data_IF_580535608831
#
_entry.id   IF_580535608831
#
_cell.length_a   1.000
_cell.length_b   1.000
_cell.length_c   1.000
_cell.angle_alpha   90.00
_cell.angle_beta   90.00
_cell.angle_gamma   90.00
#
_symmetry.space_group_name_H-M   'P 1'
#
loop_
_entity.id
_entity.type
_entity.pdbx_description
1 polymer ?
#
# COMPACT_ATOMS: atom_id res chain seq x y z
N UNK A 1 -11.28 31.15 -15.99
CA UNK A 1 -9.74 29.55 -15.81
C UNK A 1 -11.03 29.48 -14.54
N UNK A 2 -10.93 28.08 -14.79
CA UNK A 2 -10.56 26.82 -13.33
C UNK A 2 -9.83 27.20 -12.23
N UNK A 3 -9.85 27.38 -11.45
CA UNK A 3 -8.77 27.70 -10.73
C UNK A 3 -7.82 25.81 -9.92
N UNK A 4 -7.06 25.69 -10.42
CA UNK A 4 -6.38 24.25 -9.90
C UNK A 4 -7.00 23.85 -8.51
N UNK A 5 -6.91 22.69 -8.64
CA UNK A 5 -6.89 22.47 -7.08
C UNK A 5 -6.45 20.76 -6.99
N UNK A 6 -5.90 21.02 -5.61
CA UNK A 6 -4.97 20.07 -4.79
C UNK A 6 -4.70 19.89 -3.37
N UNK A 7 -4.82 18.89 -3.17
CA UNK A 7 -4.87 18.02 -1.82
C UNK A 7 -4.29 17.02 -1.62
N UNK A 8 -4.54 16.52 -0.55
CA UNK A 8 -3.93 15.16 -0.18
C UNK A 8 -5.13 14.25 0.67
N UNK A 9 -4.70 13.25 0.59
CA UNK A 9 -6.11 12.02 0.29
C UNK A 9 -5.58 10.46 1.72
N UNK A 10 -6.10 10.62 2.57
CA UNK A 10 -5.46 9.35 3.04
C UNK A 10 -6.26 7.96 2.74
N UNK A 11 -5.77 6.90 2.07
CA UNK A 11 -6.89 5.88 2.26
C UNK A 11 -6.39 4.90 3.71
N UNK A 12 -8.02 4.63 4.35
CA UNK A 12 -7.29 3.56 5.63
C UNK A 12 -8.83 2.79 5.50
N UNK A 13 -8.07 1.48 6.15
CA UNK A 13 -9.15 0.78 6.07
C UNK A 13 -8.90 -0.66 6.94
N UNK A 14 -9.73 -1.90 6.83
CA UNK A 14 -8.75 -2.98 7.30
C UNK A 14 -8.45 -3.86 6.08
N UNK A 15 -6.93 -4.26 6.48
CA UNK A 15 -6.26 -5.14 5.78
C UNK A 15 -7.25 -6.22 5.00
N UNK A 16 -6.60 -5.62 3.49
CA UNK A 16 -7.18 -6.15 2.54
C UNK A 16 -9.03 -6.30 1.96
N UNK A 17 -9.12 -4.99 2.25
CA UNK A 17 -10.50 -4.71 1.58
C UNK A 17 -9.50 -3.71 0.20
N UNK A 18 -8.46 -3.57 -0.25
CA UNK A 18 -8.00 -3.19 -1.75
C UNK A 18 -7.51 -2.27 -1.86
N UNK A 19 -7.47 -1.51 -0.70
CA UNK A 19 -6.52 0.36 -0.54
C UNK A 19 -5.36 -0.01 -2.01
N UNK A 20 -4.02 -0.80 -1.55
CA UNK A 20 -3.26 -0.93 -2.26
C UNK A 20 -3.63 -1.08 -3.86
N UNK A 21 -4.51 -1.91 -4.20
CA UNK A 21 -5.01 -2.08 -5.43
C UNK A 21 -6.11 -0.79 -5.83
N UNK A 22 -6.65 -0.01 -5.50
CA UNK A 22 -7.21 1.20 -5.78
C UNK A 22 -6.15 2.42 -5.76
N UNK A 23 -5.19 2.31 -4.98
CA UNK A 23 -3.71 3.17 -5.04
C UNK A 23 -2.78 2.91 -6.54
N UNK A 24 -2.54 1.77 -7.15
CA UNK A 24 -2.12 1.62 -8.19
C UNK A 24 -2.99 2.06 -9.45
N UNK A 25 -4.76 1.63 -9.02
CA UNK A 25 -4.53 2.25 -10.31
C UNK A 25 -5.29 3.20 -10.50
N UNK A 26 -5.35 4.31 -9.20
CA UNK A 26 -5.07 5.61 -9.48
C UNK A 26 -4.42 6.34 -10.26
N UNK A 27 -2.71 5.62 -9.69
CA UNK A 27 -1.72 6.33 -10.54
C UNK A 27 -0.96 5.77 -11.91
N UNK A 28 -2.14 4.49 -12.11
CA UNK A 28 -2.02 3.73 -13.40
C UNK A 28 -0.86 2.89 -13.47
N UNK A 29 -0.01 2.67 -12.26
CA UNK A 29 1.51 1.55 -12.28
C UNK A 29 1.84 0.67 -11.39
N UNK A 30 2.27 0.01 -11.00
CA UNK A 30 2.50 -0.77 -9.49
C UNK A 30 3.47 -0.20 -8.89
N UNK A 31 2.69 0.96 -7.74
CA UNK A 31 4.12 1.34 -6.92
C UNK A 31 3.89 0.76 -5.58
N UNK A 32 2.67 -0.10 -5.67
CA UNK A 32 2.33 -0.38 -4.12
C UNK A 32 1.83 -2.29 -3.89
N UNK A 33 2.53 -2.99 -3.06
CA UNK A 33 2.03 -4.27 -3.45
C UNK A 33 1.14 -4.90 -3.16
N UNK A 34 0.24 -5.99 -3.49
CA UNK A 34 -0.46 -6.99 -3.31
C UNK A 34 -0.85 -7.71 -2.91
N UNK A 35 -1.17 -8.28 -1.88
CA UNK A 35 -1.09 -9.48 -1.19
C UNK A 35 -2.01 -9.81 -0.07
N UNK A 36 -2.94 -11.60 -0.39
CA UNK A 36 -3.83 -11.48 0.69
C UNK A 36 -3.43 -11.55 2.03
N UNK A 37 -2.33 -11.69 2.54
CA UNK A 37 -1.53 -11.60 3.44
C UNK A 37 -2.22 -10.30 4.28
N UNK A 38 -2.02 -10.53 5.83
CA UNK A 38 -2.11 -9.05 6.81
C UNK A 38 -0.28 -8.57 6.47
N UNK A 39 -0.59 -7.18 6.51
CA UNK A 39 0.62 -6.74 7.29
C UNK A 39 1.24 -6.17 5.26
N UNK A 40 1.03 -6.41 4.79
CA UNK A 40 1.21 -6.00 2.89
C UNK A 40 1.57 -4.99 2.85
N UNK A 41 1.29 -3.96 3.52
CA UNK A 41 1.69 -2.65 3.17
C UNK A 41 1.77 -2.22 4.72
N UNK A 42 3.28 -1.79 4.36
CA UNK A 42 3.72 -1.80 6.15
C UNK A 42 4.78 -0.32 6.50
N UNK A 43 4.88 0.83 5.30
CA UNK A 43 5.04 1.55 5.19
C UNK A 43 3.77 2.90 4.54
N UNK A 44 3.60 4.14 4.70
CA UNK A 44 3.02 4.82 3.92
C UNK A 44 3.58 4.57 2.16
N UNK A 45 2.48 4.34 1.32
CA UNK A 45 3.25 5.05 -0.22
C UNK A 45 1.96 5.92 -0.30
N UNK A 46 3.14 6.66 -1.05
CA UNK A 46 2.51 7.99 -1.76
C UNK A 46 2.14 7.55 -3.47
N UNK A 47 1.07 7.85 -3.81
CA UNK A 47 0.71 7.94 -5.17
C UNK A 47 0.42 9.56 -5.49
N UNK A 48 0.76 10.05 -6.51
CA UNK A 48 0.98 11.57 -7.36
C UNK A 48 -0.47 11.02 -7.83
N UNK A 49 -1.35 11.10 -8.49
CA UNK A 49 -2.55 11.97 -9.42
C UNK A 49 -2.86 13.16 -10.41
N UNK A 50 -2.45 13.06 -11.18
CA UNK A 50 -2.63 15.01 -12.04
C UNK A 50 -3.18 14.76 -13.26
N UNK A 51 -3.69 15.87 -13.30
CA UNK A 51 -4.62 16.11 -14.70
C UNK A 51 -4.29 17.87 -14.64
N UNK A 52 -4.91 18.14 -16.05
CA UNK A 52 -4.94 19.61 -16.10
C UNK A 52 -5.80 19.99 -15.13
N UNK A 53 -6.46 20.02 -14.70
CA UNK A 53 -7.40 20.37 -13.51
C UNK A 53 -7.00 20.55 -11.86
N UNK A 54 -6.46 19.25 -11.46
CA UNK A 54 -6.14 18.76 -10.15
C UNK A 54 -4.77 18.16 -10.33
N UNK A 55 -4.39 18.12 -8.90
CA UNK A 55 -3.62 17.13 -8.50
C UNK A 55 -3.57 16.91 -6.92
N UNK A 56 -3.63 15.57 -6.85
CA UNK A 56 -4.42 14.44 -5.87
C UNK A 56 -3.21 13.60 -4.85
N UNK A 57 -2.45 13.77 -3.93
CA UNK A 57 -2.09 12.84 -3.48
C UNK A 57 -2.47 12.17 -2.36
N UNK A 58 -2.48 10.75 -2.53
CA UNK A 58 -2.95 9.98 -1.98
C UNK A 58 -1.94 9.44 -1.19
N UNK A 59 -2.41 8.67 0.31
CA UNK A 59 -1.65 8.30 1.21
C UNK A 59 -2.16 6.65 1.74
N UNK A 60 -1.54 5.91 0.59
CA UNK A 60 -1.69 4.21 1.26
C UNK A 60 -1.28 3.79 3.01
N UNK A 61 -2.04 3.77 3.50
CA UNK A 61 -1.53 3.77 5.01
C UNK A 61 -1.38 1.86 5.00
N UNK A 62 -0.86 1.52 6.23
CA UNK A 62 -1.02 0.21 6.84
C UNK A 62 -2.40 -0.28 6.79
N UNK A 63 -2.82 -1.22 6.66
CA UNK A 63 -3.56 -1.97 7.24
C UNK A 63 -3.47 -2.15 8.79
N UNK A 64 -4.91 -1.40 9.39
CA UNK A 64 -5.48 -0.91 11.14
C UNK A 64 -5.46 -2.53 11.48
N UNK A 65 -4.71 -3.04 12.67
CA UNK A 65 -5.14 -4.37 13.41
C UNK A 65 -4.08 -3.89 14.70
N UNK A 66 -4.86 -4.97 15.67
CA UNK A 66 -3.92 -4.95 16.83
C UNK A 66 -2.50 -5.38 16.78
N UNK A 67 -1.37 -4.52 17.11
CA UNK A 67 -0.24 -4.93 17.16
C UNK A 67 0.36 -6.10 17.93
N UNK A 68 1.46 -7.22 17.37
CA UNK A 68 1.82 -8.03 18.36
C UNK A 68 3.23 -7.51 18.23
N UNK A 69 3.87 -6.79 17.52
CA UNK A 69 5.35 -6.82 17.64
C UNK A 69 5.70 -5.38 17.30
N UNK A 70 6.85 -4.44 17.97
CA UNK A 70 6.85 -3.14 17.79
C UNK A 70 6.94 -2.83 16.06
N UNK A 71 7.22 -3.74 14.97
CA UNK A 71 6.56 -3.46 13.79
C UNK A 71 5.35 -3.35 13.40
N UNK A 72 4.44 -4.03 13.99
CA UNK A 72 2.92 -3.89 14.44
C UNK A 72 2.87 -2.29 14.87
N UNK A 73 2.86 -1.53 15.81
CA UNK A 73 3.33 -0.55 16.62
C UNK A 73 3.59 0.81 15.77
N UNK A 74 4.59 0.48 14.92
CA UNK A 74 5.19 1.42 13.68
C UNK A 74 4.03 1.55 12.67
N UNK A 75 3.62 0.34 11.95
CA UNK A 75 2.38 0.40 11.39
C UNK A 75 1.16 0.92 11.58
N UNK A 76 0.82 1.05 13.13
CA UNK A 76 -0.81 1.45 13.61
C UNK A 76 -0.32 2.95 13.65
N UNK A 77 1.21 3.53 13.94
CA UNK A 77 1.11 4.95 14.44
C UNK A 77 1.72 5.56 12.72
N UNK A 78 1.87 4.57 11.86
CA UNK A 78 2.21 5.77 10.60
C UNK A 78 0.80 5.41 10.11
N UNK A 79 -0.05 4.43 10.10
CA UNK A 79 -1.69 5.03 9.54
C UNK A 79 -2.63 5.73 10.19
N UNK A 80 -1.87 6.27 11.65
CA UNK A 80 -2.66 7.75 12.76
C UNK A 80 -1.73 9.09 11.67
N UNK A 81 -0.66 8.99 11.33
CA UNK A 81 -0.21 9.67 11.09
C UNK A 81 -0.66 10.82 9.82
N UNK A 82 -0.88 9.38 9.07
CA UNK A 82 -1.34 10.10 7.55
C UNK A 82 -2.76 10.58 7.88
N UNK A 83 -3.16 10.70 9.00
CA UNK A 83 -4.33 11.49 8.97
C UNK A 83 -4.83 12.65 9.10
N UNK A 84 -3.35 13.23 10.28
CA UNK A 84 -3.69 14.39 10.98
C UNK A 84 -3.46 16.13 10.07
N UNK A 85 -2.63 15.70 8.47
CA UNK A 85 -2.39 17.10 7.34
C UNK A 85 -3.22 16.60 6.24
N UNK A 86 -4.50 15.99 5.98
CA UNK A 86 -5.45 15.55 4.69
C UNK A 86 -6.71 16.19 4.42
N UNK A 87 -6.22 16.58 3.66
CA UNK A 87 -7.97 17.18 3.11
C UNK A 87 -9.25 16.23 2.78
N UNK A 88 -8.95 15.21 2.97
CA UNK A 88 -9.99 14.03 2.68
C UNK A 88 -9.47 12.76 3.03
N UNK A 89 -10.41 11.73 3.91
CA UNK A 89 -10.34 10.58 3.78
C UNK A 89 -10.92 9.78 3.29
N UNK A 90 -10.38 8.76 2.44
CA UNK A 90 -11.09 7.55 1.83
C UNK A 90 -11.12 6.36 3.18
N UNK A 91 -12.54 5.94 3.31
CA UNK A 91 -12.34 4.72 4.38
C UNK A 91 -13.28 3.79 3.69
N UNK A 92 -11.85 2.80 3.48
CA UNK A 92 -12.34 1.82 2.56
C UNK A 92 -12.73 0.43 2.77
N UNK A 93 -13.76 0.08 3.07
CA UNK A 93 -14.57 -0.95 3.20
C UNK A 93 -14.16 -2.47 1.65
N UNK A 94 -14.68 -3.80 2.48
CA UNK A 94 -14.52 -4.39 1.17
C UNK A 94 -16.40 -4.84 1.04
N UNK A 95 -16.75 -4.80 0.11
CA UNK A 95 -18.49 -5.49 -0.31
C UNK A 95 -18.34 -7.09 0.11
N UNK A 96 -17.64 -7.78 0.04
CA UNK A 96 -17.81 -9.33 0.08
C UNK A 96 -17.24 -9.70 1.89
N UNK A 97 -16.97 -8.83 2.75
CA UNK A 97 -17.47 -8.92 4.39
C UNK A 97 -18.09 -8.00 4.82
N UNK A 98 -18.65 -9.23 6.09
CA UNK A 98 -19.28 -8.06 7.03
C UNK A 98 -18.76 -7.32 7.67
N UNK A 99 -19.25 -6.46 8.08
CA UNK A 99 -18.74 -5.31 9.36
C UNK A 99 -18.28 -5.57 10.44
N UNK A 100 -17.05 -5.15 10.92
CA UNK A 100 -15.91 -6.27 11.66
C UNK A 100 -15.92 -5.26 13.26
N UNK A 101 -15.11 -5.69 13.91
CA UNK A 101 -14.87 -5.04 15.40
C UNK A 101 -13.32 -4.23 14.43
N UNK A 102 -12.55 -4.49 13.94
CA UNK A 102 -11.66 -3.54 12.76
C UNK A 102 -12.40 -2.13 12.35
N UNK A 103 -13.09 -2.33 11.40
CA UNK A 103 -14.57 -1.36 10.88
C UNK A 103 -14.67 -0.07 12.41
N UNK A 104 -14.94 -0.90 13.24
CA UNK A 104 -15.63 0.08 14.34
C UNK A 104 -14.42 0.48 15.11
N UNK A 105 -13.43 0.24 15.27
CA UNK A 105 -12.67 0.49 15.67
C UNK A 105 -11.64 2.06 15.18
N UNK A 106 -11.51 1.59 13.74
CA UNK A 106 -11.47 2.86 12.48
C UNK A 106 -12.56 4.01 12.38
N UNK A 107 -13.48 3.92 12.28
CA UNK A 107 -14.63 4.52 12.12
C UNK A 107 -14.92 5.60 13.68
N UNK A 108 -14.55 4.94 15.25
CA UNK A 108 -14.78 5.31 16.64
C UNK A 108 -13.38 7.27 16.54
N UNK A 109 -12.04 6.46 15.30
CA UNK A 109 -11.31 7.15 15.25
C UNK A 109 -11.74 8.76 14.44
N UNK A 110 -12.53 7.67 12.90
CA UNK A 110 -13.25 8.93 12.17
C UNK A 110 -13.81 9.78 12.71
N UNK A 111 -14.68 9.40 13.62
CA UNK A 111 -15.66 10.60 14.36
C UNK A 111 -15.33 11.42 14.77
N UNK A 112 -13.89 11.36 15.21
CA UNK A 112 -13.16 12.80 15.98
C UNK A 112 -12.83 13.69 14.74
N UNK A 113 -12.58 13.23 13.77
CA UNK A 113 -11.95 14.37 12.62
C UNK A 113 -12.69 14.95 11.98
N UNK A 114 -12.21 16.44 12.07
CA UNK A 114 -13.56 17.70 11.40
C UNK A 114 -12.63 17.36 9.64
N UNK A 115 -11.97 16.12 9.17
CA UNK A 115 -11.65 16.06 7.98
C UNK A 115 -12.60 15.13 7.40
N UNK A 116 -13.24 15.48 5.73
CA UNK A 116 -14.56 14.69 5.43
C UNK A 116 -14.05 13.34 5.04
N UNK A 117 -14.71 12.45 5.80
CA UNK A 117 -14.70 11.04 4.94
C UNK A 117 -15.41 10.56 4.85
N UNK A 118 -14.89 9.76 3.35
CA UNK A 118 -15.64 9.20 2.03
C UNK A 118 -15.96 7.74 2.37
N UNK A 119 -16.63 7.09 2.49
CA UNK A 119 -16.92 5.70 2.31
C UNK A 119 -16.89 4.98 1.52
N UNK A 120 -15.68 4.37 1.18
CA UNK A 120 -15.63 3.71 -0.38
C UNK A 120 -15.66 1.81 -0.27
N UNK A 121 -17.16 1.54 -0.89
CA UNK A 121 -16.97 0.26 -0.56
C UNK A 121 -17.06 -0.17 -1.92
N UNK A 122 -15.60 -1.47 -1.76
CA UNK A 122 -14.74 -1.66 -2.61
C UNK A 122 -14.98 -3.03 -2.63
N UNK A 123 -15.01 -4.10 -3.88
CA UNK A 123 -14.88 -4.71 -4.55
C UNK A 123 -16.71 -5.27 -4.91
N UNK A 124 -17.46 -4.21 -5.23
CA UNK A 124 -19.00 -4.70 -5.79
C UNK A 124 -19.00 -5.75 -6.36
N UNK A 125 -17.78 -6.01 -7.40
CA UNK A 125 -18.07 -7.01 -8.37
C UNK A 125 -18.31 -8.55 -8.23
N UNK A 126 -17.99 -8.80 -6.38
CA UNK A 126 -18.11 -9.92 -5.66
C UNK A 126 -19.67 -10.29 -5.54
N UNK A 127 -20.39 -9.22 -5.26
CA UNK A 127 -21.83 -8.87 -4.18
C UNK A 127 -23.43 -8.99 -5.33
N UNK A 128 -24.44 -9.09 -4.90
CA UNK A 128 -25.38 -8.97 -5.85
C UNK A 128 -25.95 -7.01 -5.66
N UNK A 129 -25.87 -6.58 -6.36
CA UNK A 129 -26.48 -4.49 -6.34
C UNK A 129 -27.40 -4.94 -5.45
N UNK A 130 -28.39 -5.25 -5.07
CA UNK A 130 -29.20 -5.71 -3.81
C UNK A 130 -28.80 -5.59 -2.80
N UNK A 131 -27.68 -5.83 -2.45
CA UNK A 131 -26.57 -6.52 -0.82
C UNK A 131 -26.24 -4.91 -0.70
N UNK A 132 -26.11 -4.37 -1.44
CA UNK A 132 -25.15 -3.19 -1.37
C UNK A 132 -25.52 -1.71 -0.34
N UNK A 133 -27.21 -1.81 -0.52
CA UNK A 133 -28.77 -0.89 0.32
C UNK A 133 -27.56 -1.28 1.33
N UNK A 134 -28.29 -2.55 1.91
CA UNK A 134 -27.67 -3.05 2.88
C UNK A 134 -26.57 -2.85 3.83
N UNK A 135 -25.69 -2.52 3.12
CA UNK A 135 -24.23 -2.90 3.46
C UNK A 135 -23.72 -1.03 3.90
N UNK A 136 -24.70 -0.19 2.72
CA UNK A 136 -24.68 1.28 2.85
C UNK A 136 -25.42 2.12 4.42
N UNK A 137 -26.63 1.29 4.68
CA UNK A 137 -27.83 1.59 5.77
C UNK A 137 -26.56 1.03 7.39
N UNK A 138 -25.96 -0.15 7.00
CA UNK A 138 -25.19 -0.74 7.94
C UNK A 138 -24.00 0.50 8.48
N UNK A 139 -23.21 1.02 7.82
CA UNK A 139 -22.27 2.01 8.06
C UNK A 139 -22.77 3.25 7.82
N UNK A 140 -23.74 3.67 7.05
CA UNK A 140 -24.07 5.07 7.30
C UNK A 140 -25.12 5.22 8.51
N UNK A 141 -25.70 4.35 9.14
CA UNK A 141 -26.20 4.31 10.57
C UNK A 141 -25.34 4.74 11.48
N UNK A 142 -24.02 4.27 11.59
CA UNK A 142 -22.85 4.75 12.54
C UNK A 142 -22.40 5.89 12.48
N UNK A 143 -22.17 6.58 11.28
CA UNK A 143 -21.47 7.60 11.22
C UNK A 143 -22.17 8.30 9.98
N UNK A 144 -21.43 10.01 9.97
CA UNK A 144 -21.83 10.79 9.06
C UNK A 144 -20.95 10.51 7.84
N UNK A 145 -21.02 10.29 6.47
CA UNK A 145 -19.76 10.04 5.76
C UNK A 145 -20.22 11.38 4.30
N UNK A 146 -19.08 12.31 4.25
CA UNK A 146 -19.02 13.36 3.00
C UNK A 146 -20.01 12.77 1.82
N UNK A 147 -19.57 11.04 1.56
CA UNK A 147 -19.87 11.03 0.45
C UNK A 147 -19.78 9.22 0.27
N UNK A 148 -20.86 8.10 -0.01
CA UNK A 148 -20.60 7.08 -0.34
C UNK A 148 -20.38 6.66 -1.58
N UNK A 149 -19.04 5.82 -1.74
CA UNK A 149 -18.68 5.54 -3.40
C UNK A 149 -18.81 4.13 -3.57
N UNK A 150 -19.89 3.27 -3.84
CA UNK A 150 -19.17 1.80 -4.21
C UNK A 150 -18.63 1.50 -5.32
N UNK A 151 -17.32 0.70 -5.34
CA UNK A 151 -16.48 0.91 -6.77
C UNK A 151 -16.00 -0.76 -6.63
N UNK A 152 -15.51 -0.56 -7.88
CA UNK A 152 -14.60 -2.12 -7.90
C UNK A 152 -13.22 -1.55 -8.28
N UNK A 153 -12.02 -1.70 -7.52
CA UNK A 153 -10.84 -0.99 -7.93
C UNK A 153 -10.04 -2.61 -8.61
N UNK A 154 -10.66 -3.11 -9.23
CA UNK A 154 -10.26 -4.14 -9.77
C UNK A 154 -10.92 -4.14 -11.31
N UNK A 155 -11.95 -4.34 -11.71
CA UNK A 155 -12.60 -4.22 -12.68
C UNK A 155 -12.84 -2.16 -13.25
N UNK A 156 -12.71 -1.45 -12.19
CA UNK A 156 -13.26 0.09 -12.77
C UNK A 156 -14.17 0.25 -12.32
N UNK A 157 -15.42 -0.49 -12.09
CA UNK A 157 -16.15 0.09 -12.04
C UNK A 157 -16.75 1.29 -10.69
N UNK A 158 -17.49 3.07 -11.01
CA UNK A 158 -17.67 3.86 -10.65
C UNK A 158 -15.78 4.64 -10.06
N UNK A 159 -14.77 4.29 -10.71
CA UNK A 159 -13.36 4.76 -10.53
C UNK A 159 -13.48 6.37 -10.92
N UNK A 160 -14.33 6.47 -12.48
CA UNK A 160 -14.08 8.06 -12.78
C UNK A 160 -14.94 9.23 -11.73
N UNK A 161 -16.05 8.07 -11.20
CA UNK A 161 -17.21 8.87 -10.03
C UNK A 161 -16.53 9.28 -8.88
N UNK A 162 -15.70 8.39 -8.28
CA UNK A 162 -14.68 8.62 -7.30
C UNK A 162 -13.85 9.83 -7.34
N UNK A 163 -13.01 10.11 -8.66
CA UNK A 163 -11.82 10.87 -8.79
C UNK A 163 -12.47 11.93 -8.47
N UNK A 164 -13.55 12.01 -9.62
CA UNK A 164 -14.49 13.18 -10.06
C UNK A 164 -15.09 14.14 -8.87
N UNK A 165 -15.75 13.25 -7.62
CA UNK A 165 -15.88 13.74 -6.22
C UNK A 165 -14.88 14.09 -5.03
N UNK A 166 -14.10 13.26 -5.41
CA UNK A 166 -12.95 13.69 -4.97
C UNK A 166 -12.21 14.88 -5.42
N UNK A 167 -12.25 15.33 -6.61
CA UNK A 167 -11.32 16.56 -7.00
C UNK A 167 -12.32 17.69 -7.03
N UNK A 168 -13.36 17.52 -6.80
CA UNK A 168 -14.71 18.87 -6.36
C UNK A 168 -14.45 19.04 -4.87
N UNK A 169 -14.45 18.07 -4.17
CA UNK A 169 -13.80 18.41 -2.87
C UNK A 169 -12.37 19.04 -2.45
N UNK A 170 -11.42 19.02 -3.11
CA UNK A 170 -10.31 19.34 -2.91
C UNK A 170 -10.02 20.98 -3.34
N UNK A 171 -9.36 21.85 -2.32
CA UNK A 171 -9.34 22.88 -2.41
C UNK A 171 -8.15 23.69 -3.51
N UNK A 172 -8.32 24.73 -3.94
CA UNK A 172 -7.74 25.80 -4.40
C UNK A 172 -6.29 25.52 -4.10
N UNK A 173 -5.23 24.96 -4.70
CA UNK A 173 -4.21 24.90 -4.32
C UNK A 173 -3.00 24.68 -6.03
N UNK A 174 -1.64 24.87 -5.37
CA UNK A 174 -0.91 24.80 -6.48
C UNK A 174 -0.28 23.60 -6.73
N UNK A 175 0.41 23.10 -7.56
CA UNK A 175 0.53 21.57 -8.03
C UNK A 175 2.17 21.49 -7.17
N UNK A 176 1.69 20.38 -6.26
CA UNK A 176 3.05 19.94 -5.58
C UNK A 176 4.03 19.39 -6.40
N UNK A 177 4.05 18.63 -6.86
CA UNK A 177 4.88 17.90 -7.80
C UNK A 177 4.81 17.58 -9.76
N UNK A 178 5.91 17.77 -10.49
CA UNK A 178 5.95 17.60 -11.40
C UNK A 178 4.91 16.78 -12.11
N UNK A 179 4.71 17.13 -13.27
CA UNK A 179 3.65 15.90 -14.47
C UNK A 179 3.59 14.77 -14.35
N UNK A 180 4.39 14.13 -14.66
CA UNK A 180 5.22 12.90 -14.81
C UNK A 180 5.90 12.16 -13.46
N UNK A 181 5.56 12.79 -12.37
CA UNK A 181 6.26 12.20 -10.95
C UNK A 181 5.17 11.68 -10.71
N UNK A 182 4.64 10.07 -10.66
CA UNK A 182 3.40 9.54 -9.96
C UNK A 182 4.12 9.18 -7.96
N UNK A 183 4.98 8.98 -7.57
CA UNK A 183 4.82 8.90 -6.26
C UNK A 183 6.25 9.93 -5.82
N UNK A 184 6.87 10.01 -4.60
CA UNK A 184 7.74 10.58 -4.13
C UNK A 184 8.95 9.24 -3.77
N UNK A 185 8.46 7.96 -3.54
CA UNK A 185 9.35 6.63 -3.05
C UNK A 185 10.55 6.71 -4.02
N UNK A 186 11.61 6.74 -3.53
CA UNK A 186 12.83 6.49 -4.39
C UNK A 186 12.30 5.02 -4.97
N UNK A 187 13.12 4.54 -6.17
CA UNK A 187 12.72 3.22 -7.01
C UNK A 187 13.53 2.31 -6.49
N UNK A 188 14.42 2.18 -5.13
CA UNK A 188 15.07 1.17 -4.76
C UNK A 188 14.08 0.53 -3.30
N UNK A 189 13.24 1.30 -2.99
CA UNK A 189 12.12 1.38 -2.08
C UNK A 189 11.12 0.70 -2.71
N UNK A 190 10.91 0.58 -4.02
CA UNK A 190 9.25 0.09 -4.52
C UNK A 190 9.96 -1.40 -5.31
N UNK A 191 11.45 -1.44 -5.25
CA UNK A 191 11.77 -2.60 -5.81
C UNK A 191 12.06 -3.46 -4.34
N UNK A 192 12.38 -2.96 -3.37
CA UNK A 192 13.30 -4.28 -2.29
C UNK A 192 10.88 -4.38 -1.88
N UNK A 193 10.03 -3.62 -2.02
CA UNK A 193 8.73 -3.95 -1.64
C UNK A 193 8.53 -5.15 -3.09
N UNK A 194 8.50 -5.24 -4.29
CA UNK A 194 8.31 -6.21 -4.82
C UNK A 194 8.76 -7.16 -5.18
N UNK A 195 9.96 -7.55 -4.29
CA UNK A 195 10.36 -8.26 -3.91
C UNK A 195 9.80 -9.49 -2.83
N UNK A 196 9.68 -7.88 -2.12
CA UNK A 196 9.22 -8.82 -1.01
C UNK A 196 7.61 -9.16 -1.05
N UNK A 197 6.94 -8.75 -1.93
CA UNK A 197 5.83 -9.18 -2.75
C UNK A 197 5.60 -10.61 -3.09
N UNK A 198 6.82 -11.07 -3.93
CA UNK A 198 6.78 -12.13 -3.73
C UNK A 198 7.35 -13.50 -3.01
N UNK A 199 7.74 -12.65 -2.41
CA UNK A 199 7.88 -13.64 -0.81
C UNK A 199 6.98 -13.96 -0.32
N UNK A 200 5.91 -12.81 0.38
CA UNK A 200 4.84 -12.94 0.52
C UNK A 200 3.41 -13.71 -0.60
N UNK A 201 3.60 -13.81 -1.37
CA UNK A 201 2.79 -14.81 -2.34
C UNK A 201 2.94 -16.25 -2.95
N UNK A 202 4.65 -16.34 -2.44
CA UNK A 202 5.40 -17.70 -2.96
C UNK A 202 5.37 -18.51 -1.54
N UNK A 203 5.16 -18.32 -0.18
CA UNK A 203 5.47 -18.19 1.31
C UNK A 203 4.14 -18.83 1.73
N UNK A 204 3.78 -19.59 3.22
CA UNK A 204 2.98 -19.39 3.90
C UNK A 204 3.59 -19.54 5.24
N UNK A 205 2.24 -19.40 5.91
CA UNK A 205 2.22 -19.43 8.01
C UNK A 205 3.25 -17.85 8.07
N UNK A 206 4.16 -18.39 9.09
CA UNK A 206 5.11 -16.99 9.39
C UNK A 206 5.98 -16.38 8.82
N UNK A 207 6.31 -16.87 7.85
CA UNK A 207 7.56 -16.00 6.72
C UNK A 207 7.20 -15.24 6.28
N UNK A 208 5.78 -15.13 5.35
CA UNK A 208 5.26 -13.75 5.26
C UNK A 208 5.06 -12.72 6.16
N UNK A 209 5.12 -13.01 7.51
CA UNK A 209 4.86 -11.53 8.67
C UNK A 209 6.03 -11.30 8.85
N UNK A 210 7.50 -11.95 8.86
CA UNK A 210 8.96 -11.87 9.58
C UNK A 210 9.40 -11.92 8.49
N UNK A 211 9.77 -11.12 7.13
CA UNK A 211 10.51 -11.32 6.01
C UNK A 211 10.36 -9.89 6.15
N UNK A 212 11.69 -9.00 5.75
CA UNK A 212 12.33 -7.49 5.31
C UNK A 212 12.93 -7.97 4.03
N UNK A 213 12.86 -6.70 3.22
CA UNK A 213 13.82 -6.92 2.19
C UNK A 213 14.66 -5.61 2.05
N UNK A 214 16.15 -5.61 1.60
CA UNK A 214 16.82 -4.20 1.87
C UNK A 214 17.53 -4.19 0.16
N UNK A 215 16.98 -3.35 -0.28
CA UNK A 215 17.99 -3.13 -1.89
C UNK A 215 19.39 -3.08 -1.38
N UNK A 216 20.58 -3.75 -1.09
CA UNK A 216 21.91 -3.48 -1.07
C UNK A 216 22.34 -2.44 -2.02
N UNK A 217 22.61 -2.66 -3.38
CA UNK A 217 22.72 -1.83 -4.70
C UNK A 217 21.97 -1.75 -5.57
N UNK A 218 21.83 -0.60 -6.36
CA UNK A 218 21.24 -0.56 -7.76
C UNK A 218 21.72 0.36 -8.69
N UNK A 219 22.34 -0.14 -9.54
CA UNK A 219 23.86 0.32 -10.10
C UNK A 219 23.25 -0.23 -11.91
N UNK A 220 23.05 0.98 -12.51
CA UNK A 220 23.60 0.86 -14.29
C UNK A 220 24.66 0.83 -14.83
N UNK A 221 25.25 -0.60 -15.34
CA UNK A 221 26.00 -1.01 -15.85
C UNK A 221 26.32 -0.35 -17.68
N UNK A 222 27.43 -0.61 -18.08
CA UNK A 222 28.08 -0.15 -19.58
C UNK A 222 27.12 -0.28 -20.66
N UNK A 223 26.65 -1.81 -20.14
CA UNK A 223 25.74 -2.08 -21.08
C UNK A 223 24.24 -1.33 -21.14
N UNK A 224 24.05 -0.54 -20.26
CA UNK A 224 22.47 0.18 -19.69
C UNK A 224 21.43 -0.76 -19.36
N UNK A 225 22.01 -1.95 -18.20
CA UNK A 225 21.21 -2.68 -17.67
C UNK A 225 21.61 -2.38 -16.08
N UNK A 226 20.49 -2.04 -15.31
CA UNK A 226 20.41 -1.95 -13.86
C UNK A 226 20.61 -2.95 -13.39
N UNK A 227 21.81 -3.57 -12.63
CA UNK A 227 21.82 -4.80 -11.89
C UNK A 227 21.70 -4.42 -10.54
N UNK A 228 20.96 -4.75 -9.74
CA UNK A 228 20.12 -4.68 -8.46
C UNK A 228 20.25 -5.95 -7.75
N UNK A 229 21.60 -6.02 -6.71
CA UNK A 229 21.87 -6.32 -4.92
C UNK A 229 20.70 -6.16 -4.22
N UNK A 230 20.19 -7.46 -3.71
CA UNK A 230 18.77 -6.89 -2.49
C UNK A 230 18.97 -8.71 -1.70
N UNK A 231 19.04 -8.08 -0.27
CA UNK A 231 19.05 -9.27 0.76
C UNK A 231 17.66 -9.01 1.55
N UNK A 232 17.05 -10.55 1.58
CA UNK A 232 15.67 -10.72 2.16
C UNK A 232 16.32 -11.19 3.60
N UNK A 233 15.44 -10.29 4.29
CA UNK A 233 16.14 -10.59 6.02
C UNK A 233 15.00 -11.75 6.60
N UNK A 234 15.32 -12.21 7.10
CA UNK A 234 14.48 -13.31 7.95
C UNK A 234 14.52 -13.69 9.51
N UNK A 235 13.93 -13.86 10.32
CA UNK A 235 14.14 -14.26 11.82
C UNK A 235 14.91 -15.61 12.02
N UNK A 236 14.81 -16.56 11.96
CA UNK A 236 15.07 -17.65 11.78
C UNK A 236 15.55 -19.04 10.84
N UNK A 237 16.70 -19.45 10.90
CA UNK A 237 17.39 -20.04 9.86
C UNK A 237 16.46 -21.23 8.87
N UNK A 238 15.27 -21.60 9.80
CA UNK A 238 14.66 -22.51 9.14
C UNK A 238 13.72 -21.67 8.12
N UNK A 239 13.47 -20.76 8.31
CA UNK A 239 12.43 -19.71 7.26
C UNK A 239 13.90 -19.49 6.42
N UNK A 240 14.96 -19.13 6.75
CA UNK A 240 15.98 -18.81 5.30
C UNK A 240 15.88 -20.18 4.55
N UNK A 241 15.69 -21.12 5.09
CA UNK A 241 15.72 -22.54 4.53
C UNK A 241 14.05 -22.64 3.26
N UNK A 242 13.37 -22.28 4.16
CA UNK A 242 12.02 -22.08 3.24
C UNK A 242 12.37 -21.19 1.61
N UNK A 243 12.44 -20.19 2.40
CA UNK A 243 13.27 -18.65 1.02
C UNK A 243 14.43 -19.53 -0.17
N UNK A 244 14.99 -19.96 0.47
CA UNK A 244 16.13 -20.95 -0.51
C UNK A 244 15.23 -21.89 -1.25
N UNK A 245 14.73 -22.44 -0.42
CA UNK A 245 14.04 -24.17 -0.90
C UNK A 245 14.90 -24.94 -1.40
N UNK A 246 14.98 -25.96 -1.68
CA UNK A 246 15.19 -27.46 -2.57
C UNK A 246 16.15 -26.86 -3.52
N UNK A 247 17.60 -26.91 -3.47
CA UNK A 247 18.24 -26.46 -4.42
C UNK A 247 17.95 -25.50 -5.21
N UNK A 248 17.68 -24.48 -4.06
CA UNK A 248 17.54 -22.75 -4.35
C UNK A 248 16.21 -22.80 -5.51
N UNK A 249 15.69 -23.57 -5.59
CA UNK A 249 15.03 -23.30 -6.34
C UNK A 249 12.99 -22.08 -6.40
N UNK A 250 13.09 -21.55 -4.97
CA UNK A 250 12.37 -20.62 -4.15
C UNK A 250 12.84 -19.77 -4.56
N UNK A 251 14.37 -19.56 -4.27
CA UNK A 251 14.85 -18.31 -4.21
C UNK A 251 14.67 -17.09 -6.01
N UNK A 252 15.16 -18.54 -6.81
CA UNK A 252 14.85 -18.63 -7.96
C UNK A 252 13.20 -18.26 -8.50
N UNK A 253 12.59 -18.46 -8.26
CA UNK A 253 11.42 -18.60 -8.41
C UNK A 253 10.82 -16.94 -7.98
N UNK A 254 11.28 -16.68 -7.14
CA UNK A 254 10.94 -15.46 -6.27
C UNK A 254 11.99 -14.16 -7.04
N UNK A 255 13.09 -14.23 -7.05
CA UNK A 255 13.76 -13.24 -8.49
C UNK A 255 12.95 -13.46 -9.61
N UNK A 256 12.64 -14.72 -10.27
CA UNK A 256 12.37 -14.62 -11.49
C UNK A 256 10.77 -13.97 -11.62
N UNK A 257 9.88 -13.75 -10.82
CA UNK A 257 8.75 -13.27 -10.77
C UNK A 257 9.01 -11.58 -10.43
N UNK A 258 9.93 -11.33 -9.30
CA UNK A 258 10.04 -9.86 -8.86
C UNK A 258 10.82 -9.27 -9.95
N UNK A 259 11.58 -9.96 -10.90
CA UNK A 259 12.36 -9.28 -11.94
C UNK A 259 11.58 -9.26 -13.44
N UNK A 260 10.81 -9.76 -13.70
CA UNK A 260 9.47 -8.90 -14.51
C UNK A 260 8.30 -7.67 -14.34
N UNK A 261 8.42 -7.76 -13.08
CA UNK A 261 7.72 -6.54 -12.73
C UNK A 261 8.57 -5.29 -12.16
N UNK A 262 9.67 -5.31 -11.77
CA UNK A 262 11.07 -4.42 -11.74
C UNK A 262 11.37 -4.18 -13.36
N UNK A 263 11.38 -4.49 -13.90
CA UNK A 263 11.48 -4.32 -15.43
C UNK A 263 10.27 -3.78 -16.17
N UNK A 264 9.22 -4.14 -15.48
CA UNK A 264 8.21 -3.26 -16.13
C UNK A 264 8.18 -1.91 -15.52
N UNK A 265 8.78 -1.95 -14.09
CA UNK A 265 8.66 -0.55 -13.28
C UNK A 265 9.35 0.47 -14.07
N UNK A 266 10.75 0.00 -13.64
CA UNK A 266 11.87 0.62 -14.72
C UNK A 266 11.62 0.69 -16.21
N UNK A 267 11.20 0.22 -17.10
CA UNK A 267 11.34 0.14 -18.54
C UNK A 267 12.58 -0.36 -19.06
N UNK A 268 13.63 -0.88 -18.29
CA UNK A 268 14.68 -1.36 -18.25
C UNK A 268 14.96 -2.94 -17.97
N UNK A 269 16.19 -4.01 -18.48
CA UNK A 269 16.58 -4.94 -18.27
C UNK A 269 17.39 -4.82 -16.82
N UNK A 270 17.00 -5.91 -16.24
CA UNK A 270 17.32 -5.61 -15.07
C UNK A 270 18.01 -7.27 -14.78
N UNK A 271 19.26 -6.85 -14.01
CA UNK A 271 20.43 -8.31 -13.57
C UNK A 271 20.10 -8.55 -11.93
N UNK A 272 18.87 -9.16 -11.67
CA UNK A 272 18.49 -9.31 -9.78
C UNK A 272 19.12 -10.29 -9.39
N UNK A 273 20.46 -10.06 -8.54
CA UNK A 273 20.92 -11.11 -7.24
C UNK A 273 19.83 -11.01 -5.92
N UNK A 274 19.59 -12.15 -5.40
CA UNK A 274 18.94 -12.16 -4.06
C UNK A 274 19.92 -12.80 -3.29
N UNK A 275 20.02 -12.80 -1.79
CA UNK A 275 20.39 -12.93 -0.81
C UNK A 275 19.57 -13.28 -0.11
N UNK A 276 19.88 -13.95 1.21
CA UNK A 276 18.98 -14.33 2.60
C UNK A 276 19.82 -14.50 3.20
N UNK A 277 19.47 -13.32 4.68
CA UNK A 277 19.94 -13.07 5.42
C UNK A 277 18.86 -13.31 6.98
N UNK A 278 19.55 -14.04 8.07
CA UNK A 278 19.03 -14.36 9.33
C UNK A 278 19.19 -13.29 10.51
N UNK A 279 18.65 -12.46 10.57
CA UNK A 279 18.56 -11.23 12.01
C UNK A 279 17.79 -11.88 12.59
N UNK A 280 17.93 -12.87 13.85
CA UNK A 280 17.02 -12.92 15.26
C UNK A 280 16.22 -11.72 15.39
N UNK A 281 15.15 -11.69 16.04
CA UNK A 281 14.20 -10.69 16.85
C UNK A 281 14.14 -9.20 15.68
N UNK A 282 14.66 -9.22 14.64
CA UNK A 282 14.89 -7.94 13.68
C UNK A 282 13.17 -6.89 13.73
N UNK A 283 11.87 -7.96 14.35
CA UNK A 283 10.97 -7.22 13.67
C UNK A 283 10.46 -6.01 15.54
N UNK A 284 11.56 -6.36 16.75
CA UNK A 284 10.99 -5.97 17.82
C UNK A 284 12.46 -5.39 18.52
N UNK A 285 13.56 -4.73 17.60
CA UNK A 285 14.36 -4.08 17.96
C UNK A 285 14.46 -2.80 16.62
N UNK A 286 14.17 -1.80 17.79
CA UNK A 286 14.31 -0.61 17.11
C UNK A 286 15.44 0.23 16.08
N UNK A 287 17.10 -0.27 16.39
CA UNK A 287 17.72 -0.33 15.21
C UNK A 287 17.39 -0.74 13.89
N UNK A 288 17.09 -2.34 14.23
CA UNK A 288 16.91 -2.95 12.71
C UNK A 288 16.05 -2.60 11.79
N UNK A 289 14.62 -2.30 12.67
CA UNK A 289 13.32 -1.58 12.12
C UNK A 289 13.69 -0.07 11.10
N UNK A 290 14.91 0.31 11.76
CA UNK A 290 15.49 1.72 11.08
C UNK A 290 16.18 1.33 9.77
N UNK A 291 16.96 0.35 9.99
CA UNK A 291 17.99 0.17 9.01
C UNK A 291 17.77 -0.69 8.24
N UNK A 292 16.14 -1.07 8.00
CA UNK A 292 15.47 -1.66 6.96
C UNK A 292 14.37 -1.03 6.70
N UNK A 293 14.52 0.24 6.65
CA UNK A 293 14.07 1.45 6.11
C UNK A 293 11.94 1.70 6.87
N UNK A 294 11.46 1.13 8.12
CA UNK A 294 10.83 1.24 9.26
C UNK A 294 10.96 2.56 9.79
N UNK A 295 11.09 3.82 9.44
CA UNK A 295 11.47 4.83 10.24
C UNK A 295 10.11 5.99 10.37
N UNK A 296 9.50 5.62 11.11
CA UNK A 296 8.10 6.95 11.10
C UNK A 296 8.29 8.60 11.19
N UNK A 297 9.48 8.68 10.81
CA UNK A 297 10.15 10.51 10.45
C UNK A 297 10.86 10.39 8.85
N UNK A 298 10.48 9.45 8.27
CA UNK A 298 10.91 9.53 6.89
C UNK A 298 9.75 9.75 5.67
N UNK A 299 9.02 10.04 6.15
CA UNK A 299 7.29 10.23 5.41
C UNK A 299 6.67 10.88 5.68
#
# INVERSE_FOLDING_TARGET
>A
MTEHKSGFVAIVGRPNVGKSTLLNRIVGQKIAIMSDKAQTTRNKIQGVYTTSEAQIIFIDTPGIHKPKHRLGDFMVETAYSALKEVDAVLFMISADEKRGRGDDFIMERLKTSKTPVFLVINKIDKVHPDDLLGIIEDYTSQMDFAEVVPISATEGNNFDTLMNTLIEQMPAGPQYFPDDQITDHPEYFIVSELVREKVLLLTRDEVPHSVAVVVDSMKRNENDKVHIQATIIVERNSQKGIIIGKGGKMLKDIGTKARRDIEQLLGDKVFLELWVKVQKDWRDKKTYLQDYGYRPDDY
#
